data_IF_531868592619
#
_entry.id   IF_531868592619
#
_cell.length_a   1.000
_cell.length_b   1.000
_cell.length_c   1.000
_cell.angle_alpha   90.00
_cell.angle_beta   90.00
_cell.angle_gamma   90.00
#
_symmetry.space_group_name_H-M   'P 1'
#
loop_
_entity.id
_entity.type
_entity.pdbx_description
1 polymer ?
#
# COMPACT_ATOMS: atom_id res chain seq x y z
N UNK A 1 24.30 66.04 -6.94
CA UNK A 1 25.36 65.84 -6.26
C UNK A 1 25.79 64.58 -5.33
N UNK A 2 26.70 64.16 -5.63
CA UNK A 2 27.58 63.22 -5.42
C UNK A 2 27.51 62.52 -4.08
N UNK A 3 27.36 60.97 -3.98
CA UNK A 3 28.42 60.40 -2.43
C UNK A 3 28.22 59.14 -3.63
N UNK A 4 29.20 59.16 -3.28
CA UNK A 4 29.92 57.78 -3.96
C UNK A 4 30.54 56.59 -2.24
N UNK A 5 30.23 55.71 -2.15
CA UNK A 5 30.35 55.00 -1.54
C UNK A 5 30.88 53.85 -1.98
N UNK A 6 32.60 53.65 -1.48
CA UNK A 6 33.71 52.70 -1.26
C UNK A 6 33.38 51.27 -0.56
N UNK A 7 33.60 50.29 -0.99
CA UNK A 7 33.44 48.83 -0.47
C UNK A 7 34.74 48.68 -0.54
N UNK A 8 35.09 48.55 0.59
CA UNK A 8 36.52 47.96 1.27
C UNK A 8 36.29 46.38 1.43
N UNK A 9 37.22 45.42 0.57
CA UNK A 9 36.97 44.15 0.46
C UNK A 9 38.40 43.76 0.99
N UNK A 10 37.39 42.82 2.53
CA UNK A 10 38.50 42.88 3.91
C UNK A 10 38.50 40.75 3.51
N UNK A 11 39.79 40.72 2.59
CA UNK A 11 40.33 39.30 2.52
C UNK A 11 40.71 38.88 4.07
N UNK A 12 40.40 37.80 4.59
CA UNK A 12 40.77 37.12 5.95
C UNK A 12 40.57 36.02 5.50
N UNK A 13 41.64 35.02 4.80
CA UNK A 13 42.57 33.87 5.36
C UNK A 13 42.65 33.09 6.24
N UNK A 14 41.39 32.33 6.60
CA UNK A 14 41.55 31.19 7.44
C UNK A 14 41.99 30.42 6.87
N UNK A 15 42.68 29.40 8.08
CA UNK A 15 43.50 28.32 7.20
C UNK A 15 43.05 27.05 7.56
N UNK A 16 42.82 26.20 7.03
CA UNK A 16 42.65 24.74 6.82
C UNK A 16 43.21 24.09 8.12
N UNK A 17 42.28 24.03 9.13
CA UNK A 17 42.87 22.91 10.29
C UNK A 17 41.21 21.90 9.81
N UNK A 18 42.14 20.57 9.25
CA UNK A 18 41.48 19.52 9.28
C UNK A 18 41.30 18.58 10.55
N UNK A 19 40.04 18.91 11.11
CA UNK A 19 39.56 18.28 11.86
C UNK A 19 38.55 16.58 11.13
N UNK A 20 39.20 15.91 11.28
CA UNK A 20 38.86 14.60 10.91
C UNK A 20 38.37 13.83 12.25
N UNK A 21 37.04 14.27 11.91
CA UNK A 21 36.05 13.51 13.26
C UNK A 21 34.68 12.53 12.26
N UNK A 22 35.78 11.42 11.78
CA UNK A 22 34.74 10.69 11.28
C UNK A 22 34.66 9.19 11.76
N UNK A 23 33.20 9.34 13.08
CA UNK A 23 32.56 9.02 13.88
C UNK A 23 31.06 8.68 13.18
N UNK A 24 31.43 8.31 11.64
CA UNK A 24 30.77 7.45 10.38
C UNK A 24 30.89 6.03 10.82
N UNK A 25 30.54 4.82 11.26
CA UNK A 25 30.60 3.76 11.09
C UNK A 25 30.24 3.49 10.03
N UNK A 26 31.35 3.43 9.18
CA UNK A 26 31.96 2.35 8.38
C UNK A 26 30.97 1.06 8.57
N UNK A 27 29.96 0.73 7.90
CA UNK A 27 29.81 -0.86 7.91
C UNK A 27 30.96 -1.23 7.06
N UNK A 28 31.46 -1.87 6.88
CA UNK A 28 32.33 -2.97 6.12
C UNK A 28 31.23 -3.65 5.02
N UNK A 29 31.06 -3.16 3.72
CA UNK A 29 30.30 -3.71 2.85
C UNK A 29 30.67 -5.02 2.57
N UNK A 30 30.30 -6.32 2.60
CA UNK A 30 30.75 -7.23 2.12
C UNK A 30 31.13 -7.50 0.97
N UNK A 31 32.06 -7.57 0.92
CA UNK A 31 33.32 -7.80 -0.17
C UNK A 31 32.48 -9.19 -1.12
N UNK A 32 31.72 -9.77 -2.05
CA UNK A 32 31.16 -10.72 -2.47
C UNK A 32 32.56 -11.24 -3.32
N UNK A 33 33.01 -12.49 -3.22
CA UNK A 33 33.87 -12.74 -4.06
C UNK A 33 34.11 -12.79 -5.23
N UNK A 34 32.95 -11.86 -5.62
CA UNK A 34 33.01 -11.67 -7.29
C UNK A 34 33.13 -9.99 -7.58
N UNK A 35 33.10 -9.40 -6.70
CA UNK A 35 33.18 -7.82 -6.44
C UNK A 35 32.66 -7.29 -7.24
N UNK A 36 31.52 -7.80 -6.85
CA UNK A 36 30.02 -6.39 -7.00
C UNK A 36 29.83 -6.27 -5.60
N UNK A 37 29.89 -4.84 -5.38
CA UNK A 37 29.29 -4.16 -4.29
C UNK A 37 27.90 -3.68 -4.52
N UNK A 38 27.15 -4.02 -3.45
CA UNK A 38 25.94 -4.14 -3.33
C UNK A 38 25.07 -3.18 -2.97
N UNK A 39 24.33 -1.79 -3.83
CA UNK A 39 23.98 -1.07 -3.22
C UNK A 39 23.37 -0.85 -1.94
N UNK A 40 23.27 -1.59 -1.20
CA UNK A 40 22.83 -2.07 0.18
C UNK A 40 23.19 -0.96 1.51
N UNK A 41 24.37 -0.59 1.37
CA UNK A 41 24.81 0.71 2.40
C UNK A 41 24.32 1.76 2.70
N UNK A 42 23.29 2.30 1.36
CA UNK A 42 22.90 3.61 1.33
C UNK A 42 21.46 4.10 2.59
N UNK A 43 20.84 2.58 3.14
CA UNK A 43 20.24 2.84 3.85
C UNK A 43 20.24 2.93 5.23
N UNK A 44 20.53 4.18 5.57
CA UNK A 44 20.98 4.20 6.65
C UNK A 44 20.36 4.61 8.06
N UNK A 45 18.92 4.73 7.81
CA UNK A 45 17.48 5.32 9.31
C UNK A 45 16.75 4.69 8.64
N UNK A 46 15.66 5.01 9.36
CA UNK A 46 14.14 4.95 9.14
C UNK A 46 13.21 5.73 8.47
N UNK A 47 14.17 7.01 8.03
CA UNK A 47 13.99 8.00 7.26
C UNK A 47 14.46 8.05 5.78
N UNK A 48 14.61 6.86 5.54
CA UNK A 48 15.56 6.89 3.57
C UNK A 48 14.11 6.70 3.18
N UNK A 49 13.89 7.25 2.12
CA UNK A 49 12.79 7.43 1.08
C UNK A 49 13.21 6.26 0.14
N UNK A 50 12.24 5.47 -0.09
CA UNK A 50 11.73 4.18 -0.68
C UNK A 50 11.08 5.13 -2.23
N UNK A 51 12.03 4.99 -3.07
CA UNK A 51 11.27 5.01 -4.82
C UNK A 51 10.58 4.04 -5.04
N UNK A 52 9.42 3.61 -5.59
CA UNK A 52 8.90 2.79 -6.07
C UNK A 52 8.57 2.36 -7.34
N UNK A 53 8.90 1.97 -8.10
CA UNK A 53 8.36 2.05 -9.79
C UNK A 53 7.32 1.17 -9.91
N UNK A 54 5.93 1.71 -10.35
CA UNK A 54 4.68 1.00 -10.17
C UNK A 54 4.39 0.92 -11.99
N UNK A 55 3.59 -0.48 -12.60
CA UNK A 55 3.10 -0.61 -13.80
C UNK A 55 1.74 -0.84 -13.40
N UNK A 56 0.86 -0.50 -13.74
CA UNK A 56 -0.61 -0.54 -14.15
C UNK A 56 -0.43 -1.16 -15.27
N UNK A 57 -1.41 -2.55 -15.06
CA UNK A 57 -1.79 -3.41 -16.71
C UNK A 57 -2.94 -2.97 -16.88
N UNK A 58 -3.39 -2.24 -17.77
CA UNK A 58 -4.92 -2.02 -17.76
C UNK A 58 -5.77 -3.44 -18.98
N UNK A 59 -6.23 -4.08 -18.04
CA UNK A 59 -7.32 -5.13 -19.17
C UNK A 59 -8.55 -4.45 -19.69
N UNK A 60 -8.62 -4.98 -21.50
CA UNK A 60 -9.71 -4.52 -21.61
C UNK A 60 -10.14 -5.38 -22.66
N UNK A 61 -11.33 -5.58 -23.15
CA UNK A 61 -11.77 -5.87 -24.38
C UNK A 61 -12.48 -4.90 -26.02
N UNK A 62 -12.73 -3.90 -25.12
CA UNK A 62 -13.20 -2.71 -25.74
C UNK A 62 -12.59 -1.22 -25.43
N UNK A 63 -12.10 -0.55 -26.54
CA UNK A 63 -11.20 0.82 -25.88
C UNK A 63 -12.18 2.23 -25.73
N UNK A 64 -12.89 1.89 -26.07
CA UNK A 64 -14.33 2.78 -25.83
C UNK A 64 -15.27 2.81 -24.21
N UNK A 65 -15.07 1.20 -23.62
CA UNK A 65 -15.39 0.99 -22.13
C UNK A 65 -14.45 1.69 -20.98
N UNK A 66 -15.06 2.93 -20.38
CA UNK A 66 -14.45 3.55 -19.95
C UNK A 66 -14.58 3.23 -18.64
N UNK A 67 -15.35 1.81 -18.08
CA UNK A 67 -15.15 0.89 -16.90
C UNK A 67 -14.41 -0.15 -17.27
N UNK A 68 -13.68 -0.36 -18.20
CA UNK A 68 -12.46 -1.08 -18.36
C UNK A 68 -10.89 -0.60 -19.17
N UNK A 69 -11.41 0.25 -20.09
CA UNK A 69 -10.11 1.20 -20.72
C UNK A 69 -10.01 2.61 -19.71
N UNK A 70 -9.10 2.57 -18.49
CA UNK A 70 -8.75 3.32 -17.62
C UNK A 70 -7.50 4.47 -18.48
N UNK A 71 -8.22 6.09 -18.81
CA UNK A 71 -7.13 6.70 -19.08
C UNK A 71 -5.85 6.71 -18.03
N UNK A 72 -4.77 7.09 -18.42
CA UNK A 72 -3.70 7.17 -18.25
C UNK A 72 -3.93 8.37 -16.86
N UNK A 73 -4.21 9.64 -17.53
CA UNK A 73 -4.52 10.66 -16.64
C UNK A 73 -4.81 10.34 -15.28
N UNK A 74 -6.02 9.54 -15.44
CA UNK A 74 -6.71 9.39 -14.52
C UNK A 74 -6.06 8.07 -13.48
N UNK A 75 -5.02 6.92 -13.95
CA UNK A 75 -3.97 6.15 -13.09
C UNK A 75 -3.14 7.13 -12.53
N UNK A 76 -2.55 8.46 -13.06
CA UNK A 76 -1.58 9.23 -12.75
C UNK A 76 -2.08 10.10 -11.58
N UNK A 77 -3.31 10.51 -11.46
CA UNK A 77 -4.05 10.90 -10.67
C UNK A 77 -4.12 10.49 -9.15
N UNK A 78 -4.81 9.28 -8.84
CA UNK A 78 -4.52 8.45 -7.95
C UNK A 78 -3.36 7.53 -7.60
N UNK A 79 -2.52 7.78 -8.36
CA UNK A 79 -1.07 7.04 -7.82
C UNK A 79 -0.33 8.21 -7.04
N UNK A 80 -0.20 10.00 -7.03
CA UNK A 80 -0.52 11.14 -6.74
C UNK A 80 -1.22 10.73 -5.52
N UNK A 81 -2.79 11.13 -4.98
CA UNK A 81 -3.26 10.92 -4.21
C UNK A 81 -2.60 9.76 -2.97
N UNK A 82 -2.10 8.52 -3.56
CA UNK A 82 -1.89 7.55 -2.79
C UNK A 82 -0.66 7.89 -2.34
N UNK A 83 0.25 8.31 -3.23
CA UNK A 83 1.53 9.27 -2.22
C UNK A 83 1.21 10.33 -1.16
N UNK A 84 -0.29 11.04 -1.28
CA UNK A 84 -0.44 12.04 -0.09
C UNK A 84 -0.78 11.42 0.86
N UNK A 85 -1.50 10.03 0.67
CA UNK A 85 -1.70 8.96 2.12
C UNK A 85 -0.47 8.42 2.40
N UNK A 86 0.25 7.80 1.82
CA UNK A 86 1.42 7.11 2.49
C UNK A 86 2.61 8.58 3.07
N UNK A 87 2.25 9.79 2.49
CA UNK A 87 2.94 10.64 2.94
C UNK A 87 2.31 11.19 4.74
N UNK A 88 0.94 11.07 4.74
CA UNK A 88 0.56 10.92 5.82
C UNK A 88 0.16 12.82 6.14
N UNK A 89 -0.40 13.11 4.51
CA UNK A 89 -0.54 14.73 3.90
C UNK A 89 -1.81 15.02 3.70
N UNK A 90 -2.47 13.51 4.17
CA UNK A 90 -4.55 14.07 3.66
C UNK A 90 -4.76 14.55 5.25
N UNK A 91 -5.82 15.00 5.24
CA UNK A 91 -6.34 15.49 6.66
C UNK A 91 -8.18 15.75 6.79
N UNK A 92 -8.73 15.23 7.82
CA UNK A 92 -10.21 15.02 7.80
C UNK A 92 -10.43 16.55 8.93
N UNK A 93 -11.30 17.52 8.79
CA UNK A 93 -11.05 18.88 9.46
C UNK A 93 -12.16 18.55 10.22
N UNK A 94 -12.97 17.31 10.43
CA UNK A 94 -14.35 16.77 11.01
C UNK A 94 -13.44 16.25 12.12
N UNK A 95 -12.17 15.26 12.14
CA UNK A 95 -11.71 14.32 12.98
C UNK A 95 -10.27 15.25 13.83
N UNK A 96 -10.58 15.31 15.48
CA UNK A 96 -10.05 15.65 15.87
C UNK A 96 -8.84 14.28 16.74
N UNK A 97 -8.12 14.14 15.36
CA UNK A 97 -7.50 12.83 15.05
C UNK A 97 -5.86 13.10 14.87
N UNK A 98 -5.15 12.54 15.49
CA UNK A 98 -3.61 12.62 15.11
C UNK A 98 -3.18 12.74 13.75
N UNK A 99 -1.81 13.28 13.34
CA UNK A 99 -1.78 12.71 11.95
C UNK A 99 -1.44 11.57 11.52
N UNK A 100 -1.65 11.60 10.69
CA UNK A 100 -0.86 9.99 10.10
C UNK A 100 0.56 10.17 10.06
N UNK A 101 1.09 9.06 10.01
CA UNK A 101 2.72 8.44 10.07
C UNK A 101 3.21 8.13 8.24
N UNK A 102 4.25 9.06 8.54
CA UNK A 102 4.62 9.21 6.98
C UNK A 102 5.75 7.72 6.84
N UNK A 103 4.97 7.23 5.71
CA UNK A 103 5.87 5.71 5.45
C UNK A 103 7.31 5.95 4.85
N UNK A 104 7.81 7.33 4.58
CA UNK A 104 8.80 7.36 3.70
C UNK A 104 8.95 6.50 2.23
N UNK A 105 7.75 6.16 1.41
CA UNK A 105 7.21 5.40 0.14
C UNK A 105 6.95 6.85 -0.88
N UNK A 106 7.35 7.07 -2.02
CA UNK A 106 6.92 7.54 -3.40
C UNK A 106 6.64 6.35 -4.15
N UNK A 107 5.77 6.28 -4.49
CA UNK A 107 5.30 5.37 -5.92
C UNK A 107 5.20 6.36 -7.07
N UNK A 108 6.15 5.70 -7.99
CA UNK A 108 6.36 6.66 -9.34
C UNK A 108 6.15 5.96 -10.29
N UNK A 109 5.02 6.18 -11.38
CA UNK A 109 5.01 5.76 -12.57
C UNK A 109 6.27 5.27 -13.40
N UNK A 110 6.53 3.68 -13.94
CA UNK A 110 7.77 3.07 -14.67
C UNK A 110 8.41 3.90 -15.69
N UNK A 111 9.18 4.18 -15.90
CA UNK A 111 9.52 5.41 -16.72
C UNK A 111 10.01 4.63 -18.02
N UNK A 112 10.78 2.96 -17.62
CA UNK A 112 11.47 2.49 -18.71
C UNK A 112 10.82 0.98 -18.42
N UNK A 113 10.85 0.08 -19.35
CA UNK A 113 10.43 -1.12 -19.29
C UNK A 113 11.63 -2.30 -18.64
N UNK A 114 11.55 -3.22 -18.57
CA UNK A 114 12.36 -4.59 -18.21
C UNK A 114 13.72 -4.26 -18.89
N UNK A 115 13.61 -4.34 -20.50
CA UNK A 115 14.81 -3.86 -21.37
C UNK A 115 15.67 -2.53 -21.29
N UNK A 116 14.67 -1.53 -20.61
CA UNK A 116 15.40 -0.38 -20.30
C UNK A 116 14.63 0.28 -21.47
N UNK A 117 14.10 0.40 -22.22
CA UNK A 117 13.57 1.27 -23.22
C UNK A 117 12.41 2.02 -22.78
N UNK A 118 12.61 3.53 -22.98
CA UNK A 118 11.48 4.43 -22.11
C UNK A 118 10.04 3.99 -22.99
N UNK A 119 8.88 3.79 -21.80
CA UNK A 119 8.03 3.53 -22.53
C UNK A 119 6.93 4.83 -22.73
N UNK A 120 6.43 4.82 -23.94
CA UNK A 120 5.34 5.77 -24.49
C UNK A 120 4.52 6.05 -23.33
N UNK A 121 3.82 5.69 -22.75
CA UNK A 121 2.96 6.25 -21.47
C UNK A 121 3.19 5.27 -20.24
N UNK A 122 4.24 6.40 -19.64
CA UNK A 122 4.76 6.18 -18.51
C UNK A 122 3.75 5.12 -17.38
N UNK A 123 4.44 3.92 -16.43
CA UNK A 123 3.50 3.12 -15.85
C UNK A 123 2.52 2.79 -15.97
N UNK A 124 2.12 2.97 -17.43
CA UNK A 124 1.10 2.05 -17.91
C UNK A 124 1.10 0.86 -19.44
N UNK A 125 0.17 -0.05 -19.26
CA UNK A 125 0.57 -1.04 -19.97
C UNK A 125 -1.17 -1.16 -20.50
N UNK A 126 -1.64 -1.54 -21.41
CA UNK A 126 -2.92 -1.72 -22.15
C UNK A 126 -2.74 -2.97 -22.62
N UNK A 127 -3.60 -4.10 -22.19
CA UNK A 127 -3.58 -5.22 -22.37
C UNK A 127 -4.89 -5.54 -23.59
N UNK A 128 -5.21 -5.70 -24.45
CA UNK A 128 -5.93 -6.09 -24.60
C UNK A 128 -6.40 -7.59 -24.94
N UNK A 129 -7.27 -7.78 -24.31
CA UNK A 129 -7.82 -9.56 -24.03
C UNK A 129 -9.55 -9.96 -24.77
N UNK A 130 -9.76 -11.12 -24.92
CA UNK A 130 -11.21 -11.31 -25.48
C UNK A 130 -12.35 -11.11 -24.10
N UNK A 131 -11.73 -11.40 -22.98
CA UNK A 131 -12.76 -10.97 -21.98
C UNK A 131 -12.14 -10.17 -20.86
N UNK A 132 -12.30 -9.11 -20.39
CA UNK A 132 -11.35 -8.48 -19.06
C UNK A 132 -11.85 -8.20 -17.92
N UNK A 133 -13.64 -9.39 -17.90
CA UNK A 133 -13.69 -9.62 -16.38
C UNK A 133 -13.13 -11.24 -15.97
N UNK A 134 -12.55 -10.75 -15.04
CA UNK A 134 -12.06 -12.26 -14.10
C UNK A 134 -12.22 -12.52 -12.76
N UNK A 135 -12.42 -13.39 -12.13
CA UNK A 135 -12.48 -13.77 -10.57
C UNK A 135 -11.36 -13.13 -10.39
N UNK A 136 -11.37 -12.59 -9.13
CA UNK A 136 -9.97 -11.61 -8.62
C UNK A 136 -8.93 -12.70 -7.80
N UNK A 137 -9.76 -13.65 -7.15
CA UNK A 137 -8.71 -14.82 -6.36
C UNK A 137 -8.23 -15.76 -7.37
N UNK A 138 -8.71 -15.87 -8.56
CA UNK A 138 -8.84 -17.16 -9.43
C UNK A 138 -7.43 -16.59 -9.60
N UNK A 139 -7.53 -15.35 -10.83
CA UNK A 139 -6.23 -14.29 -11.66
C UNK A 139 -5.11 -14.25 -10.50
N UNK A 140 -5.07 -13.59 -9.28
CA UNK A 140 -4.34 -13.85 -8.32
C UNK A 140 -3.18 -15.28 -8.28
N UNK A 141 -4.29 -16.42 -8.01
CA UNK A 141 -3.55 -17.50 -8.38
C UNK A 141 -3.00 -18.29 -9.41
N UNK A 142 -3.52 -17.75 -10.74
CA UNK A 142 -2.97 -18.93 -11.93
C UNK A 142 -1.72 -18.50 -12.80
N UNK A 143 -1.14 -19.82 -12.62
CA UNK A 143 0.27 -19.39 -12.65
C UNK A 143 0.41 -18.62 -14.41
N UNK A 144 -0.81 -19.16 -15.58
CA UNK A 144 -0.64 -18.14 -16.56
C UNK A 144 -0.83 -16.87 -16.78
N UNK A 145 -1.41 -16.08 -15.30
CA UNK A 145 -1.33 -15.07 -15.53
C UNK A 145 0.12 -14.06 -14.88
N UNK A 146 1.06 -15.24 -14.68
CA UNK A 146 2.12 -14.26 -14.08
C UNK A 146 3.45 -13.97 -15.77
N UNK A 147 2.21 -14.02 -16.98
CA UNK A 147 2.90 -13.79 -18.36
C UNK A 147 2.58 -12.27 -18.05
N UNK A 148 1.79 -11.81 -17.30
CA UNK A 148 1.59 -10.33 -17.33
C UNK A 148 2.45 -9.62 -16.50
N UNK A 149 3.06 -10.12 -15.35
CA UNK A 149 4.08 -9.57 -14.75
C UNK A 149 4.99 -9.27 -14.74
N UNK A 150 5.51 -7.68 -14.60
CA UNK A 150 6.66 -7.56 -14.86
C UNK A 150 7.99 -7.73 -13.65
N UNK A 151 9.18 -7.88 -13.58
CA UNK A 151 9.76 -8.15 -12.53
C UNK A 151 9.68 -7.73 -11.34
N UNK A 152 9.18 -8.82 -10.40
CA UNK A 152 8.61 -7.92 -9.01
C UNK A 152 9.85 -7.43 -8.37
N UNK A 153 10.86 -7.87 -8.35
CA UNK A 153 12.01 -7.40 -7.61
C UNK A 153 12.02 -5.61 -8.00
N UNK A 154 11.56 -5.45 -9.09
CA UNK A 154 12.13 -4.07 -10.00
C UNK A 154 10.68 -2.84 -9.61
N UNK A 155 9.76 -3.93 -9.90
CA UNK A 155 8.19 -3.17 -10.04
C UNK A 155 7.21 -3.75 -9.31
N UNK A 156 6.37 -2.48 -9.01
CA UNK A 156 5.03 -3.06 -8.38
C UNK A 156 4.01 -3.20 -9.69
N UNK A 157 3.48 -4.49 -9.69
CA UNK A 157 2.29 -4.52 -10.62
C UNK A 157 1.16 -4.53 -9.93
N UNK A 158 0.10 -3.46 -10.82
CA UNK A 158 -0.83 -3.25 -10.40
C UNK A 158 -1.55 -3.29 -11.30
N UNK A 159 -2.44 -4.72 -11.47
CA UNK A 159 -3.42 -5.36 -12.63
C UNK A 159 -4.63 -4.74 -12.17
N UNK A 160 -5.21 -4.17 -13.49
CA UNK A 160 -6.85 -3.20 -13.48
C UNK A 160 -7.42 -3.48 -14.51
N UNK A 161 -8.51 -4.62 -13.97
CA UNK A 161 -9.52 -5.34 -14.36
C UNK A 161 -11.21 -5.95 -13.72
N UNK A 162 -11.67 -5.75 -14.70
CA UNK A 162 -13.42 -6.07 -13.92
C UNK A 162 -13.45 -7.16 -13.26
N UNK A 163 -13.75 -7.21 -11.97
CA UNK A 163 -13.89 -8.04 -11.14
C UNK A 163 -15.33 -8.88 -11.36
N UNK A 164 -15.36 -10.17 -11.08
CA UNK A 164 -16.55 -11.05 -11.47
C UNK A 164 -17.31 -11.01 -10.58
N UNK A 165 -18.31 -10.51 -10.36
CA UNK A 165 -19.42 -10.45 -9.72
C UNK A 165 -19.46 -11.49 -9.00
N UNK A 166 -19.64 -11.75 -7.34
CA UNK A 166 -20.28 -12.84 -6.50
C UNK A 166 -21.55 -12.89 -6.45
N UNK A 167 -21.90 -14.01 -6.04
CA UNK A 167 -23.24 -13.82 -5.37
C UNK A 167 -23.86 -13.61 -3.85
N UNK A 168 -22.89 -12.89 -3.36
CA UNK A 168 -22.84 -11.93 -2.40
C UNK A 168 -22.82 -10.61 -2.36
N UNK A 169 -24.28 -9.34 -1.62
CA UNK A 169 -24.37 -8.60 -2.48
C UNK A 169 -22.60 -7.32 -1.68
N UNK A 170 -21.67 -8.22 -1.39
CA UNK A 170 -20.59 -7.26 -1.19
C UNK A 170 -19.76 -7.65 -2.42
N UNK A 171 -19.77 -6.06 -3.12
CA UNK A 171 -18.37 -6.20 -4.12
C UNK A 171 -16.64 -6.12 -3.52
N UNK A 172 -16.10 -6.76 -4.07
CA UNK A 172 -14.40 -6.42 -3.97
C UNK A 172 -14.24 -5.57 -4.78
N UNK A 173 -13.56 -4.28 -4.18
CA UNK A 173 -12.77 -3.48 -4.98
C UNK A 173 -10.96 -3.28 -5.50
N UNK A 174 -10.37 -4.40 -4.38
CA UNK A 174 -9.24 -4.48 -4.34
C UNK A 174 -8.93 -5.98 -3.99
N UNK A 175 -7.41 -6.08 -4.26
CA UNK A 175 -6.71 -7.56 -3.84
C UNK A 175 -5.48 -7.29 -3.84
N UNK A 176 -4.92 -8.16 -2.44
CA UNK A 176 -3.60 -8.03 -2.88
C UNK A 176 -2.83 -9.31 -2.41
N UNK A 177 -1.70 -9.47 -3.05
CA UNK A 177 -0.42 -10.08 -2.20
C UNK A 177 -0.06 -9.86 -1.15
N UNK A 178 0.12 -10.89 0.08
CA UNK A 178 0.94 -10.68 0.73
C UNK A 178 2.43 -10.80 1.01
N UNK A 179 3.25 -9.75 1.72
CA UNK A 179 4.70 -9.78 1.26
C UNK A 179 5.38 -11.86 2.23
N UNK A 180 6.14 -11.97 1.90
CA UNK A 180 6.93 -13.16 2.57
C UNK A 180 8.30 -12.45 3.47
N UNK A 181 8.21 -13.18 4.25
CA UNK A 181 9.48 -13.16 5.32
C UNK A 181 10.47 -14.14 4.71
N UNK A 182 11.88 -13.97 5.07
CA UNK A 182 12.79 -14.73 4.48
C UNK A 182 13.45 -15.38 6.01
N UNK A 183 14.03 -16.44 6.17
CA UNK A 183 14.94 -16.86 7.43
C UNK A 183 15.73 -16.52 7.23
N UNK A 184 16.01 -15.65 8.42
CA UNK A 184 17.60 -15.57 9.28
C UNK A 184 17.45 -14.04 9.34
N UNK A 185 16.66 -13.41 8.71
CA UNK A 185 16.00 -12.16 9.07
C UNK A 185 15.26 -11.76 10.05
N UNK A 186 15.03 -10.58 10.79
CA UNK A 186 14.15 -10.24 11.57
C UNK A 186 13.02 -11.04 11.24
N UNK A 187 12.27 -11.72 12.33
CA UNK A 187 10.77 -12.46 12.23
C UNK A 187 10.05 -11.17 12.10
N UNK A 188 8.69 -10.78 10.81
CA UNK A 188 7.65 -10.04 10.56
C UNK A 188 6.44 -11.15 10.87
N UNK A 189 6.01 -10.82 12.39
CA UNK A 189 4.73 -11.66 12.74
C UNK A 189 3.62 -12.30 11.55
N UNK A 190 3.44 -12.90 11.67
CA UNK A 190 1.90 -13.02 10.93
C UNK A 190 2.67 -13.40 9.21
N UNK A 191 3.12 -12.88 8.23
CA UNK A 191 3.80 -13.25 7.62
C UNK A 191 4.05 -14.86 6.84
N UNK A 192 3.91 -15.06 6.02
CA UNK A 192 4.62 -16.67 5.30
C UNK A 192 6.02 -16.41 4.98
N UNK A 193 6.90 -17.74 5.32
CA UNK A 193 7.66 -18.10 5.05
C UNK A 193 8.27 -18.27 3.90
N UNK A 194 8.87 -17.66 2.57
CA UNK A 194 9.46 -17.73 1.79
C UNK A 194 10.54 -18.67 1.55
N UNK A 195 10.58 -19.89 2.17
CA UNK A 195 11.39 -20.97 2.71
C UNK A 195 12.57 -21.06 1.20
N UNK A 196 13.40 -20.76 1.21
CA UNK A 196 14.52 -21.08 0.24
C UNK A 196 14.25 -20.23 -0.69
N UNK A 197 13.41 -19.17 -1.38
CA UNK A 197 13.17 -18.72 -2.67
C UNK A 197 14.43 -17.96 -2.91
N UNK A 198 14.55 -17.67 -4.30
CA UNK A 198 16.19 -16.62 -4.65
C UNK A 198 15.43 -15.72 -4.34
N UNK A 199 15.93 -14.76 -3.53
CA UNK A 199 15.52 -12.93 -3.63
C UNK A 199 15.25 -12.13 -5.49
N UNK A 200 16.42 -13.04 -6.68
CA UNK A 200 15.97 -12.44 -7.87
C UNK A 200 15.61 -13.24 -8.54
N UNK A 201 14.42 -14.34 -8.37
CA UNK A 201 13.61 -15.03 -9.14
C UNK A 201 12.49 -14.39 -9.02
N UNK A 202 11.95 -14.20 -10.57
CA UNK A 202 10.29 -13.59 -10.42
C UNK A 202 9.38 -14.96 -10.15
N UNK A 203 8.28 -14.59 -9.24
CA UNK A 203 7.29 -15.49 -8.91
C UNK A 203 6.17 -16.20 -10.11
N UNK A 204 6.06 -17.41 -9.96
CA UNK A 204 5.58 -18.03 -10.94
C UNK A 204 4.40 -18.03 -11.01
N UNK A 205 4.03 -16.59 -10.41
CA UNK A 205 2.41 -16.43 -10.47
C UNK A 205 2.16 -14.93 -10.48
N UNK A 206 0.98 -14.47 -10.60
CA UNK A 206 1.27 -13.04 -10.97
C UNK A 206 0.91 -12.31 -9.09
N UNK A 207 2.50 -12.27 -8.60
CA UNK A 207 2.70 -11.28 -7.81
C UNK A 207 2.12 -9.66 -7.61
N UNK A 208 1.42 -9.55 -7.51
CA UNK A 208 0.89 -7.82 -7.68
C UNK A 208 -0.57 -7.39 -6.65
N UNK A 209 -0.70 -6.39 -6.86
CA UNK A 209 -1.98 -5.44 -6.48
C UNK A 209 -3.21 -5.78 -7.60
N UNK A 210 -4.33 -6.19 -7.28
CA UNK A 210 -5.39 -6.22 -8.40
C UNK A 210 -6.53 -5.15 -8.02
N UNK A 211 -6.92 -4.39 -8.74
CA UNK A 211 -7.98 -3.14 -8.63
C UNK A 211 -8.98 -3.91 -9.63
N UNK A 212 -10.45 -3.29 -8.83
CA UNK A 212 -11.59 -3.45 -9.95
C UNK A 212 -11.89 -2.26 -10.57
N UNK A 213 -11.30 -2.43 -11.83
CA UNK A 213 -11.85 -1.28 -13.04
C UNK A 213 -12.94 -0.32 -13.31
N UNK A 214 -14.16 -1.29 -13.15
CA UNK A 214 -15.42 -0.43 -12.93
C UNK A 214 -15.64 0.33 -11.59
N UNK A 215 -14.81 0.58 -10.79
CA UNK A 215 -14.86 1.25 -9.30
C UNK A 215 -13.90 2.72 -9.51
N UNK A 216 -13.33 2.83 -10.71
CA UNK A 216 -12.05 3.53 -11.00
C UNK A 216 -12.56 5.12 -11.61
N UNK A 217 -13.50 5.02 -11.49
CA UNK A 217 -14.22 6.11 -12.09
C UNK A 217 -14.11 7.56 -11.67
N UNK A 218 -14.47 8.63 -11.89
CA UNK A 218 -13.70 9.74 -11.14
C UNK A 218 -15.27 10.58 -9.77
N UNK A 219 -16.96 8.94 -10.29
CA UNK A 219 -17.78 9.46 -9.91
C UNK A 219 -17.42 8.44 -8.44
N UNK A 220 -16.60 8.09 -8.47
CA UNK A 220 -16.33 6.91 -7.01
C UNK A 220 -15.35 7.53 -6.05
N UNK A 221 -14.92 9.33 -6.35
CA UNK A 221 -13.80 9.61 -5.89
C UNK A 221 -14.38 10.69 -4.56
N UNK A 222 -14.10 10.77 -3.55
CA UNK A 222 -14.10 11.73 -2.26
C UNK A 222 -13.28 13.21 -3.19
N UNK A 223 -14.21 13.74 -2.29
CA UNK A 223 -12.85 15.00 -2.31
C UNK A 223 -12.25 15.37 -0.78
N UNK A 224 -11.74 14.16 -0.12
CA UNK A 224 -11.03 14.31 1.00
C UNK A 224 -9.72 14.86 1.05
N UNK A 225 -8.91 14.80 -0.42
CA UNK A 225 -7.74 15.22 -0.08
C UNK A 225 -7.02 16.65 -0.16
N UNK A 226 -6.59 16.99 0.98
CA UNK A 226 -5.86 18.30 1.33
C UNK A 226 -4.52 18.21 2.06
N UNK A 227 -3.55 18.86 1.28
CA UNK A 227 -2.37 19.02 1.57
C UNK A 227 -2.27 20.29 3.24
N UNK A 228 -3.35 21.30 2.95
CA UNK A 228 -3.15 22.71 3.53
C UNK A 228 -4.55 22.30 4.59
N UNK A 229 -3.64 22.36 5.88
CA UNK A 229 -4.45 22.17 7.12
C UNK A 229 -5.57 23.28 7.59
N UNK A 230 -5.14 24.71 6.61
CA UNK A 230 -5.44 25.43 6.94
C UNK A 230 -7.17 26.00 5.90
N UNK A 231 -6.85 24.60 4.83
CA UNK A 231 -7.75 24.53 4.34
C UNK A 231 -9.18 24.11 3.53
N UNK A 232 -10.23 24.33 4.68
CA UNK A 232 -11.39 23.55 5.11
C UNK A 232 -12.36 23.04 3.90
N UNK A 233 -11.99 22.78 2.85
CA UNK A 233 -13.12 22.13 1.80
C UNK A 233 -13.50 20.83 2.98
N UNK A 234 -15.11 20.60 2.84
CA UNK A 234 -15.36 19.67 3.27
C UNK A 234 -15.13 18.43 2.98
N UNK A 235 -15.20 17.54 3.77
CA UNK A 235 -14.57 16.08 3.82
C UNK A 235 -15.94 15.36 3.14
N UNK A 236 -15.69 14.61 2.11
CA UNK A 236 -16.77 14.02 1.00
C UNK A 236 -16.33 12.58 1.17
N UNK A 237 -17.40 11.34 1.42
CA UNK A 237 -16.94 10.33 1.94
C UNK A 237 -17.67 9.50 0.64
N UNK A 238 -16.92 8.60 0.19
CA UNK A 238 -17.30 7.27 -1.10
C UNK A 238 -16.77 5.94 -0.51
N UNK A 239 -17.79 5.37 -0.27
CA UNK A 239 -17.46 3.68 -0.26
C UNK A 239 -16.71 2.95 -1.28
N UNK A 240 -16.70 3.86 -2.55
CA UNK A 240 -15.65 3.07 -3.36
C UNK A 240 -14.48 3.78 -4.08
N UNK A 241 -13.57 4.41 -3.07
CA UNK A 241 -12.72 5.27 -3.06
C UNK A 241 -11.77 4.85 -3.99
N UNK A 242 -11.50 4.55 -5.06
CA UNK A 242 -9.99 3.87 -5.72
C UNK A 242 -8.87 4.43 -5.35
N UNK A 243 -8.66 6.14 -4.43
CA UNK A 243 -7.52 6.31 -3.91
C UNK A 243 -6.89 5.04 -2.93
N UNK A 244 -8.33 5.46 -1.71
CA UNK A 244 -8.18 4.84 -0.36
C UNK A 244 -8.80 3.27 -0.73
N UNK A 245 -8.55 2.66 -2.07
CA UNK A 245 -8.82 1.25 -2.14
C UNK A 245 -7.36 0.89 -2.41
N UNK A 246 -6.50 1.55 -3.73
CA UNK A 246 -5.08 1.50 -4.06
C UNK A 246 -4.28 1.84 -2.66
N UNK A 247 -4.74 2.63 -1.73
CA UNK A 247 -3.72 2.54 -0.61
C UNK A 247 -3.72 1.25 0.43
N UNK A 248 -4.96 0.63 0.52
CA UNK A 248 -5.58 -0.46 1.04
C UNK A 248 -4.39 -1.47 0.52
N UNK A 249 -4.55 -1.31 -0.85
CA UNK A 249 -4.27 -3.04 -1.19
C UNK A 249 -2.64 -2.55 -1.53
N UNK A 250 -1.71 -1.65 -1.07
CA UNK A 250 -0.64 -1.42 -1.03
C UNK A 250 -0.24 -1.25 0.08
N UNK A 251 -0.61 -1.13 1.11
CA UNK A 251 -0.62 -1.56 2.66
C UNK A 251 -0.48 -2.98 2.96
N UNK A 252 -1.49 -3.75 2.34
CA UNK A 252 -1.25 -5.39 2.36
C UNK A 252 -0.11 -5.89 1.35
N UNK A 253 0.25 -5.40 0.73
CA UNK A 253 0.86 -5.56 -0.37
C UNK A 253 2.58 -5.25 0.50
N UNK A 254 2.42 -4.08 1.27
CA UNK A 254 3.62 -4.09 2.05
C UNK A 254 3.38 -4.38 3.40
N UNK A 255 2.43 -5.64 3.64
CA UNK A 255 2.69 -6.47 4.70
C UNK A 255 1.80 -6.09 6.16
N UNK A 256 0.72 -5.15 6.00
CA UNK A 256 -0.12 -4.62 6.98
C UNK A 256 -1.39 -5.79 6.59
N UNK A 257 -1.96 -6.02 8.00
CA UNK A 257 -3.29 -6.66 7.76
C UNK A 257 -4.68 -5.76 8.14
N UNK A 258 -6.00 -6.26 8.17
CA UNK A 258 -6.84 -5.27 8.50
C UNK A 258 -6.82 -4.98 9.71
N UNK A 259 -7.46 -3.73 10.28
CA UNK A 259 -7.43 -3.64 11.28
C UNK A 259 -9.01 -3.84 12.61
N UNK A 260 -9.30 -4.94 12.36
CA UNK A 260 -10.49 -5.89 12.77
C UNK A 260 -10.23 -7.02 12.86
N UNK A 261 -10.21 -7.85 13.58
CA UNK A 261 -10.27 -9.42 13.52
C UNK A 261 -10.76 -9.87 12.89
N UNK A 262 -9.61 -10.73 12.39
CA UNK A 262 -9.54 -11.95 11.08
C UNK A 262 -9.57 -13.41 12.07
N UNK A 263 -10.02 -14.17 11.01
CA UNK A 263 -9.40 -15.33 12.09
C UNK A 263 -8.32 -15.93 11.17
N UNK A 264 -7.49 -16.63 12.79
CA UNK A 264 -5.92 -16.89 12.33
C UNK A 264 -6.15 -18.67 12.44
N UNK A 265 -4.95 -19.20 11.41
CA UNK A 265 -4.63 -20.24 10.75
C UNK A 265 -4.71 -20.78 9.19
N UNK A 266 -5.59 -20.49 8.65
CA UNK A 266 -5.32 -20.42 7.29
C UNK A 266 -5.25 -19.08 6.95
N UNK A 267 -3.76 -18.70 6.16
CA UNK A 267 -3.08 -17.73 5.77
C UNK A 267 -3.43 -17.28 4.49
N UNK A 268 -4.41 -18.44 3.46
CA UNK A 268 -4.76 -18.42 2.31
C UNK A 268 -6.14 -17.14 2.23
N UNK A 269 -6.57 -16.90 2.48
CA UNK A 269 -7.91 -15.96 2.84
C UNK A 269 -8.03 -15.31 3.68
N UNK A 270 -8.06 -14.24 3.91
CA UNK A 270 -8.35 -13.26 5.68
C UNK A 270 -9.97 -12.96 5.64
N UNK A 271 -10.60 -13.89 6.63
CA UNK A 271 -12.09 -14.43 6.92
C UNK A 271 -12.36 -13.11 8.29
N UNK A 272 -13.07 -12.47 8.43
CA UNK A 272 -13.89 -11.63 9.96
C UNK A 272 -13.75 -13.03 10.52
N UNK A 273 -12.97 -12.74 12.07
CA UNK A 273 -13.79 -12.97 12.62
C UNK A 273 -14.92 -12.92 13.74
N UNK A 274 -15.72 -13.44 14.35
CA UNK A 274 -16.70 -12.84 15.33
C UNK A 274 -16.52 -12.66 16.60
N UNK A 275 -14.87 -11.52 16.88
CA UNK A 275 -14.21 -11.39 18.27
C UNK A 275 -13.92 -10.29 17.63
N UNK A 276 -12.82 -9.73 18.75
CA UNK A 276 -11.92 -8.18 18.58
C UNK A 276 -10.70 -9.01 19.33
N UNK A 277 -10.88 -9.78 18.97
CA UNK A 277 -8.91 -10.11 18.83
C UNK A 277 -8.01 -9.64 18.67
N UNK A 278 -6.88 -8.92 18.53
CA UNK A 278 -5.65 -8.23 17.49
C UNK A 278 -5.02 -9.47 17.14
N UNK A 279 -5.15 -8.87 15.56
CA UNK A 279 -4.67 -10.01 15.03
C UNK A 279 -4.08 -9.44 13.07
N UNK A 280 -3.70 -8.05 13.36
CA UNK A 280 -2.88 -7.13 12.82
C UNK A 280 -1.68 -7.00 13.18
N UNK A 281 -1.58 -7.34 14.31
CA UNK A 281 0.23 -7.12 14.77
C UNK A 281 0.52 -5.77 15.22
N UNK A 282 -0.34 -4.79 15.18
CA UNK A 282 0.21 -3.53 15.34
C UNK A 282 -0.64 -3.02 16.48
N UNK A 283 -0.32 -2.93 17.64
CA UNK A 283 -0.58 -2.97 19.27
C UNK A 283 -1.25 -1.55 19.29
N UNK A 284 -0.95 -0.53 18.75
CA UNK A 284 -1.50 0.92 18.41
C UNK A 284 -3.10 1.01 17.58
N UNK A 285 -3.16 0.08 16.77
CA UNK A 285 -4.04 -0.23 16.03
C UNK A 285 -5.22 -0.95 16.70
N UNK A 286 -6.62 -0.16 17.12
CA UNK A 286 -7.62 -1.17 18.25
C UNK A 286 -8.43 -1.84 17.05
N UNK A 287 -8.38 -2.85 17.34
CA UNK A 287 -9.18 -4.38 17.27
C UNK A 287 -10.84 -3.88 17.34
N UNK A 288 -11.68 -4.44 16.36
CA UNK A 288 -12.65 -4.59 16.78
C UNK A 288 -13.62 -5.60 15.77
N UNK A 289 -14.55 -6.48 16.41
CA UNK A 289 -15.71 -7.47 15.62
C UNK A 289 -16.57 -6.80 14.91
N UNK A 290 -15.81 -7.13 13.56
CA UNK A 290 -16.19 -6.61 12.24
C UNK A 290 -18.10 -7.19 12.09
N UNK A 291 -17.92 -8.77 12.33
CA UNK A 291 -18.93 -9.10 11.99
C UNK A 291 -20.55 -8.63 12.64
N UNK A 292 -20.06 -8.44 14.13
CA UNK A 292 -21.01 -7.74 14.71
C UNK A 292 -21.08 -6.46 14.45
N UNK A 293 -20.28 -5.14 13.82
CA UNK A 293 -20.28 -4.18 13.27
C UNK A 293 -21.27 -4.34 12.13
N UNK A 294 -20.99 -5.07 10.91
CA UNK A 294 -21.94 -5.30 10.06
C UNK A 294 -22.98 -5.90 10.13
N UNK A 295 -23.69 -6.19 10.76
CA UNK A 295 -25.12 -7.00 11.50
C UNK A 295 -25.57 -5.86 12.00
N UNK A 296 -24.66 -4.51 12.80
CA UNK A 296 -25.50 -3.13 13.92
C UNK A 296 -25.58 -2.11 12.07
N UNK A 297 -24.86 -2.45 11.36
CA UNK A 297 -24.51 -1.35 10.61
C UNK A 297 -25.65 -1.65 9.75
N UNK A 298 -26.05 -2.73 8.75
CA UNK A 298 -27.40 -3.63 8.08
C UNK A 298 -28.51 -2.93 8.85
N UNK A 299 -28.86 -3.30 9.92
CA UNK A 299 -29.99 -2.92 11.05
C UNK A 299 -30.03 -1.15 11.17
N UNK A 300 -29.09 -0.51 10.90
CA UNK A 300 -29.00 0.51 11.19
C UNK A 300 -29.58 1.52 9.92
N UNK A 301 -28.83 0.92 8.66
CA UNK A 301 -29.48 1.46 7.29
C UNK A 301 -30.85 0.60 7.08
N UNK A 302 -30.91 -0.47 7.48
CA UNK A 302 -32.85 -0.72 6.72
C UNK A 302 -33.17 -0.18 7.91
N UNK A 303 -33.52 0.32 8.99
CA UNK A 303 -34.41 1.56 9.61
C UNK A 303 -34.44 3.02 9.00
N UNK A 304 -33.32 3.03 8.65
CA UNK A 304 -32.92 4.41 8.18
C UNK A 304 -33.80 4.39 6.91
N UNK A 305 -33.90 3.32 6.10
CA UNK A 305 -34.99 3.43 4.63
C UNK A 305 -36.42 2.98 5.12
N UNK A 306 -36.72 2.71 6.22
CA UNK A 306 -38.42 2.59 7.02
C UNK A 306 -39.20 3.41 7.33
N UNK A 307 -37.86 4.55 7.86
CA UNK A 307 -38.56 6.22 8.71
C UNK A 307 -38.11 6.96 7.62
N UNK A 308 -37.59 7.46 6.62
CA UNK A 308 -37.35 7.59 5.23
C UNK A 308 -38.91 7.33 4.37
N UNK A 309 -38.71 6.31 4.43
CA UNK A 309 -40.26 5.57 3.55
C UNK A 309 -41.59 6.22 4.42
N UNK A 310 -41.45 5.91 5.79
CA UNK A 310 -42.84 6.17 6.52
C UNK A 310 -43.02 7.98 6.47
N UNK A 311 -42.13 8.80 6.07
CA UNK A 311 -42.47 10.45 5.87
C UNK A 311 -41.90 10.85 5.03
N UNK A 312 -42.08 9.83 3.69
CA UNK A 312 -41.54 10.24 2.30
C UNK A 312 -40.48 10.91 1.96
N UNK A 313 -39.76 10.55 2.68
CA UNK A 313 -38.41 11.52 2.25
C UNK A 313 -36.90 10.68 1.94
N UNK A 314 -36.06 11.14 1.30
CA UNK A 314 -34.93 10.58 1.17
C UNK A 314 -33.83 10.19 2.29
N UNK A 315 -33.64 8.89 1.79
CA UNK A 315 -32.57 8.07 3.25
C UNK A 315 -31.73 8.86 3.20
N UNK A 316 -31.54 9.85 4.47
CA UNK A 316 -29.87 9.75 5.30
C UNK A 316 -29.53 9.12 6.18
N UNK A 317 -28.20 8.93 5.85
CA UNK A 317 -27.28 7.77 6.78
C UNK A 317 -26.13 8.80 7.26
N UNK A 318 -26.37 9.41 8.96
CA UNK A 318 -25.11 9.86 9.76
C UNK A 318 -23.87 9.18 9.74
N UNK A 319 -22.94 9.85 8.63
CA UNK A 319 -21.81 9.04 8.66
C UNK A 319 -20.40 9.26 10.09
N UNK A 320 -21.03 9.77 10.75
CA UNK A 320 -20.53 10.17 12.08
C UNK A 320 -20.91 9.17 13.18
N UNK A 321 -22.00 8.15 12.66
CA UNK A 321 -22.20 7.03 13.55
C UNK A 321 -21.96 5.80 13.05
N UNK A 322 -21.84 5.80 11.50
CA UNK A 322 -21.04 4.73 10.77
C UNK A 322 -19.68 4.57 10.85
N UNK A 323 -19.17 5.53 10.98
CA UNK A 323 -17.52 5.20 11.65
C UNK A 323 -17.53 5.27 12.70
N UNK A 324 -18.37 5.11 13.55
CA UNK A 324 -17.83 4.65 15.40
C UNK A 324 -17.31 2.93 14.85
N UNK A 325 -16.45 2.97 15.82
CA UNK A 325 -15.64 1.49 16.35
C UNK A 325 -16.25 1.34 17.86
N UNK A 326 -16.51 -0.05 18.80
CA UNK A 326 -15.75 -0.27 19.90
C UNK A 326 -15.15 -1.47 19.95
N UNK A 327 -14.75 -1.74 20.97
CA UNK A 327 -14.67 -3.08 21.44
C UNK A 327 -14.98 -3.74 22.76
N UNK A 328 -14.66 -4.94 23.09
CA UNK A 328 -14.97 -5.72 24.37
C UNK A 328 -14.55 -4.15 25.66
N UNK A 329 -13.21 -4.03 25.14
CA UNK A 329 -12.57 -3.69 26.35
C UNK A 329 -12.73 -2.49 26.87
N UNK A 330 -14.49 -2.07 26.32
CA UNK A 330 -14.91 -0.18 26.60
C UNK A 330 -13.95 0.41 25.58
N UNK A 331 -13.33 0.23 24.86
CA UNK A 331 -12.35 1.20 24.03
C UNK A 331 -13.12 1.71 22.59
N UNK A 332 -13.79 3.07 22.62
CA UNK A 332 -14.13 3.81 21.44
C UNK A 332 -13.33 4.95 20.43
N UNK A 333 -13.75 4.69 18.98
CA UNK A 333 -12.96 5.71 18.47
C UNK A 333 -13.74 5.56 17.08
N UNK A 334 -13.24 6.67 16.76
CA UNK A 334 -13.85 6.72 14.86
C UNK A 334 -12.94 5.96 13.72
N UNK A 335 -13.31 4.82 13.11
CA UNK A 335 -12.37 4.48 12.10
C UNK A 335 -11.72 5.68 10.85
N UNK A 336 -10.23 5.66 10.86
CA UNK A 336 -10.35 6.51 9.80
C UNK A 336 -8.63 5.77 9.32
N UNK A 337 -8.33 4.45 10.04
CA UNK A 337 -7.39 3.67 10.01
C UNK A 337 -7.41 3.30 8.19
N UNK A 338 -6.53 3.13 7.44
CA UNK A 338 -6.58 3.26 5.59
C UNK A 338 -6.65 1.11 5.82
N UNK A 339 -6.59 0.47 6.83
CA UNK A 339 -6.59 -0.95 6.63
C UNK A 339 -7.87 -0.96 7.40
N UNK A 340 -8.84 -0.63 7.51
CA UNK A 340 -10.20 -0.83 8.09
C UNK A 340 -11.36 -1.03 6.65
N UNK A 341 -12.37 -1.52 6.70
CA UNK A 341 -13.30 -1.69 5.31
C UNK A 341 -14.48 -0.02 5.66
N UNK A 342 -14.89 -0.39 4.42
CA UNK A 342 -16.16 0.79 5.00
C UNK A 342 -17.06 0.54 5.61
N UNK A 343 -17.81 1.61 6.55
CA UNK A 343 -17.61 2.84 6.33
C UNK A 343 -16.45 3.52 7.44
N UNK A 344 -15.16 4.07 6.46
CA UNK A 344 -14.03 4.40 7.07
C UNK A 344 -13.75 5.69 6.87
N UNK A 345 -13.36 6.33 7.43
CA UNK A 345 -12.42 7.62 6.84
C UNK A 345 -11.16 7.53 5.75
N UNK A 346 -10.63 6.55 5.97
CA UNK A 346 -9.23 5.75 5.49
C UNK A 346 -8.57 6.83 5.21
N UNK A 347 -7.52 7.28 6.22
CA UNK A 347 -7.01 8.08 5.76
C UNK A 347 -5.37 8.21 6.19
N UNK A 348 -5.47 7.54 7.25
CA UNK A 348 -4.54 7.22 8.08
C UNK A 348 -3.76 5.33 8.23
N UNK A 349 -2.48 5.88 8.35
CA UNK A 349 -1.25 4.76 8.95
C UNK A 349 -0.90 5.40 10.15
N UNK A 350 -0.62 4.23 11.55
CA UNK A 350 -0.15 4.04 12.79
C UNK A 350 1.12 4.35 12.60
N UNK A 351 2.51 4.58 13.77
CA UNK A 351 3.25 4.22 13.73
C UNK A 351 3.83 2.85 13.72
N UNK A 352 3.17 1.81 14.44
CA UNK A 352 3.48 0.11 14.18
C UNK A 352 3.53 -0.30 12.65
N UNK A 353 1.99 0.59 12.25
CA UNK A 353 1.65 -0.36 10.55
C UNK A 353 3.14 0.55 10.07
N UNK A 354 3.64 1.73 10.36
CA UNK A 354 4.38 2.26 9.49
C UNK A 354 5.71 1.59 9.81
N UNK A 355 6.53 0.96 10.59
CA UNK A 355 7.40 0.22 11.15
C UNK A 355 7.30 -0.84 10.30
N UNK A 356 5.97 -1.65 10.87
CA UNK A 356 5.99 -3.16 9.63
C UNK A 356 6.07 -2.86 8.71
N UNK A 357 5.34 -2.14 7.73
CA UNK A 357 6.03 -1.45 6.22
C UNK A 357 7.74 -1.76 5.70
N UNK A 358 8.07 -0.80 6.84
CA UNK A 358 9.52 -0.62 6.89
C UNK A 358 10.34 -1.97 7.49
N UNK A 359 9.98 -3.06 7.63
CA UNK A 359 10.69 -3.88 7.73
C UNK A 359 10.30 -5.22 6.55
N UNK A 360 8.99 -4.60 5.75
CA UNK A 360 8.87 -5.49 4.84
C UNK A 360 9.80 -4.83 3.79
N UNK A 361 10.09 -3.15 3.48
CA UNK A 361 10.73 -2.90 2.35
C UNK A 361 12.25 -2.93 3.01
N UNK A 362 12.88 -3.59 4.33
CA UNK A 362 13.96 -4.28 4.37
C UNK A 362 14.24 -5.08 4.27
N UNK A 363 13.31 -6.24 4.41
CA UNK A 363 14.08 -7.51 4.43
C UNK A 363 13.00 -8.73 2.96
N UNK A 364 12.10 -8.41 2.93
CA UNK A 364 11.02 -9.32 1.93
C UNK A 364 11.73 -9.44 0.58
N UNK A 365 11.39 -10.48 0.29
CA UNK A 365 11.75 -10.50 -1.34
C UNK A 365 10.41 -10.12 -1.89
N UNK A 366 10.87 -9.80 -3.78
CA UNK A 366 9.35 -9.41 -4.36
C UNK A 366 9.17 -7.94 -3.89
N UNK A 367 9.39 -7.29 -3.52
CA UNK A 367 9.01 -6.17 -3.03
C UNK A 367 10.32 -4.96 -3.57
N UNK A 368 10.23 -3.96 -4.76
CA UNK A 368 11.03 -3.40 -5.48
C UNK A 368 11.96 -2.84 -3.99
N UNK A 369 13.28 -2.23 -4.68
CA UNK A 369 14.11 -1.34 -3.92
C UNK A 369 15.38 -1.68 -2.81
N UNK A 370 16.09 -1.14 -2.47
CA UNK A 370 17.29 -1.83 -1.78
C UNK A 370 16.85 -2.33 -0.02
N UNK A 371 17.35 -3.34 0.02
CA UNK A 371 17.51 -4.55 0.96
C UNK A 371 18.61 -4.23 1.95
N UNK A 372 18.45 -4.14 3.12
CA UNK A 372 19.66 -4.19 4.31
C UNK A 372 19.63 -5.75 4.36
N UNK A 373 21.53 -5.77 4.17
CA UNK A 373 22.42 -6.72 4.04
C UNK A 373 22.39 -7.35 5.34
N UNK A 374 22.60 -8.83 5.59
CA UNK A 374 22.63 -9.81 6.50
C UNK A 374 24.47 -9.34 7.04
N UNK A 375 24.78 -9.30 8.61
CA UNK A 375 26.16 -8.84 9.29
C UNK A 375 26.90 -10.06 8.56
N UNK A 376 26.35 -11.18 7.97
CA UNK A 376 27.15 -12.41 8.27
C UNK A 376 27.09 -12.95 6.88
N UNK A 377 28.11 -12.96 6.15
CA UNK A 377 28.42 -14.02 4.63
C UNK A 377 28.11 -15.37 5.13
N UNK A 378 27.99 -16.00 6.18
CA UNK A 378 28.16 -17.33 6.13
C UNK A 378 26.77 -18.23 5.74
N UNK A 379 25.58 -17.14 6.07
CA UNK A 379 24.42 -17.86 5.64
C UNK A 379 23.64 -17.88 3.75
N UNK A 380 24.46 -17.69 3.22
CA UNK A 380 24.35 -17.60 1.75
C UNK A 380 24.24 -19.49 1.31
N UNK A 381 25.86 -20.43 1.92
CA UNK A 381 26.23 -21.20 1.58
C UNK A 381 25.10 -22.18 2.23
N UNK A 382 24.19 -21.99 2.66
CA UNK A 382 23.20 -22.94 3.35
C UNK A 382 22.11 -22.56 2.84
N UNK A 383 22.09 -21.86 1.50
CA UNK A 383 20.65 -21.59 1.21
C UNK A 383 20.51 -23.31 0.58
N UNK A 384 18.88 -23.96 0.85
CA UNK A 384 18.60 -25.33 0.59
C UNK A 384 18.58 -24.92 -0.79
N UNK A 385 19.09 -26.37 -1.88
CA UNK A 385 19.25 -26.73 -3.29
C UNK A 385 18.05 -27.24 -4.00
N UNK A 386 16.66 -27.23 -2.74
CA UNK A 386 15.34 -27.66 -3.20
C UNK A 386 14.49 -26.44 -3.50
N UNK A 387 14.52 -25.61 -4.77
CA UNK A 387 13.52 -24.80 -4.93
C UNK A 387 12.08 -25.05 -4.47
N UNK A 388 11.55 -24.60 -3.50
CA UNK A 388 10.04 -24.69 -3.11
C UNK A 388 8.97 -23.78 -3.48
N UNK A 389 7.89 -24.12 -3.75
CA UNK A 389 7.27 -22.90 -4.26
C UNK A 389 6.66 -22.36 -3.37
N UNK A 390 6.45 -20.80 -3.64
CA UNK A 390 5.88 -19.73 -2.63
C UNK A 390 4.25 -20.15 -2.66
N UNK A 391 3.46 -20.17 -1.44
CA UNK A 391 2.86 -20.00 -0.97
C UNK A 391 1.55 -18.32 -1.41
N UNK A 392 0.97 -18.80 -2.21
CA UNK A 392 0.14 -17.82 -2.55
C UNK A 392 -0.54 -17.20 -1.17
N UNK A 393 -0.37 -15.74 -0.66
CA UNK A 393 -1.42 -15.32 0.46
C UNK A 393 -2.03 -14.13 0.29
N UNK A 394 -2.80 -14.02 0.32
CA UNK A 394 -4.12 -13.09 -0.37
C UNK A 394 -4.73 -12.25 0.68
N UNK A 395 -5.09 -10.76 0.58
CA UNK A 395 -5.69 -9.86 1.26
C UNK A 395 -6.86 -9.51 1.00
N UNK A 396 -7.54 -9.18 1.38
CA UNK A 396 -8.99 -8.02 0.27
C UNK A 396 -9.92 -7.43 0.68
#
# INVERSE_FOLDING_TARGET
>A
MKHLLLFIMLMSTFGLLSCNDSDGIIGDSPITENGQDRDNDIITGDDYVYHLPVIFHVFYDDPYNKSQYIEYIRLKEILNNVNELFQGDVYNVNLDTTASENVHVVFELAQKDANGKTLSTPGVEYIKVSNSTFDCEQFMKDKNKAQYSWNQNDYINVMVYTFKKTSNDSETLGISNLPYQVKGYPEIEGLANGKNYPLNKPGNFPYCVSLNAAYIDKNFEGSRYTTDKGNSKGYIYHTADPNATLAHELGHYLGLFHAFSEKTGDKSNSEEADNDEDTDYCTDTPSYNRVAYTKWESEYIKKAKEDAKALNQQVTLDMRELVKRGNSQGKKWQSDNLMDYSVCYSMRFTPEQVHRMRQVLYYSPLIPGPKKVRPTTRALSELPTEEGELPIVLAK
#
